data_IF_426590430830
#
_entry.id   IF_426590430830
#
_cell.length_a   1.000
_cell.length_b   1.000
_cell.length_c   1.000
_cell.angle_alpha   90.00
_cell.angle_beta   90.00
_cell.angle_gamma   90.00
#
_symmetry.space_group_name_H-M   'P 1'
#
loop_
_entity.id
_entity.type
_entity.pdbx_description
1 polymer ?
#
# COMPACT_ATOMS: atom_id res chain seq x y z
N UNK A 1 62.75 22.08 -16.09
CA UNK A 1 61.75 20.47 -16.55
C UNK A 1 60.40 20.96 -15.65
N UNK A 2 59.36 21.44 -16.61
CA UNK A 2 58.20 22.00 -16.57
C UNK A 2 56.76 21.17 -16.33
N UNK A 3 55.82 21.10 -15.56
CA UNK A 3 54.29 20.56 -15.36
C UNK A 3 54.21 18.83 -14.67
N UNK A 4 53.09 19.76 -13.53
CA UNK A 4 52.41 19.14 -12.81
C UNK A 4 50.86 18.53 -13.53
N UNK A 5 50.54 17.53 -13.39
CA UNK A 5 49.13 17.35 -13.62
C UNK A 5 48.63 16.29 -14.49
N UNK A 6 47.71 15.48 -14.00
CA UNK A 6 46.30 15.57 -13.71
C UNK A 6 46.27 14.13 -12.85
N UNK A 7 45.79 14.31 -11.50
CA UNK A 7 44.19 13.55 -11.01
C UNK A 7 42.75 13.87 -11.48
N UNK A 8 42.13 13.32 -12.34
CA UNK A 8 40.98 13.52 -12.93
C UNK A 8 39.88 13.74 -11.99
N UNK A 9 39.53 15.05 -11.20
CA UNK A 9 38.67 14.91 -10.60
C UNK A 9 37.52 15.27 -11.68
N UNK A 10 36.69 13.99 -10.95
CA UNK A 10 35.33 13.59 -11.38
C UNK A 10 34.12 14.02 -10.19
N UNK A 11 34.35 15.75 -10.89
CA UNK A 11 32.76 16.43 -10.48
C UNK A 11 31.90 15.84 -10.90
N UNK A 12 30.85 14.63 -9.49
CA UNK A 12 29.30 14.50 -9.64
C UNK A 12 28.88 15.97 -10.19
N UNK A 13 27.89 15.73 -11.29
CA UNK A 13 27.35 16.79 -11.90
C UNK A 13 25.92 16.99 -11.07
N UNK A 14 25.29 17.91 -10.95
CA UNK A 14 24.14 18.51 -10.13
C UNK A 14 22.87 17.00 -9.83
N UNK A 15 23.11 16.71 -9.01
CA UNK A 15 22.01 15.93 -8.28
C UNK A 15 20.46 16.32 -8.32
N UNK A 16 19.80 15.47 -9.06
CA UNK A 16 18.54 16.19 -9.58
C UNK A 16 17.83 16.65 -8.34
N UNK A 17 17.29 17.54 -8.19
CA UNK A 17 15.93 18.02 -7.26
C UNK A 17 15.07 17.01 -7.10
N UNK A 18 15.45 16.97 -5.50
CA UNK A 18 14.21 15.95 -4.44
C UNK A 18 12.60 16.71 -5.42
N UNK A 19 12.23 17.65 -5.77
CA UNK A 19 11.21 17.95 -5.61
C UNK A 19 10.06 17.75 -6.48
N UNK A 20 10.42 16.55 -7.40
CA UNK A 20 9.22 16.41 -8.68
C UNK A 20 8.09 15.44 -8.20
N UNK A 21 8.45 14.84 -6.66
CA UNK A 21 7.18 13.90 -6.51
C UNK A 21 6.99 14.70 -5.36
N UNK A 22 5.64 13.79 -5.16
CA UNK A 22 4.55 14.41 -3.95
C UNK A 22 5.40 13.21 -2.28
N UNK A 23 4.71 13.28 -1.35
CA UNK A 23 5.22 12.18 -0.21
C UNK A 23 4.24 11.00 -0.81
N UNK A 24 3.69 10.45 -1.65
CA UNK A 24 2.95 9.60 -2.21
C UNK A 24 3.84 8.65 -2.86
N UNK A 25 4.52 9.67 -4.01
CA UNK A 25 5.73 9.34 -5.25
C UNK A 25 4.71 9.56 -6.69
N UNK A 26 3.52 10.39 -6.44
CA UNK A 26 2.78 11.17 -7.51
C UNK A 26 4.01 12.46 -8.58
N UNK A 27 4.40 12.04 -9.65
CA UNK A 27 5.11 13.11 -10.21
C UNK A 27 4.04 14.39 -9.88
N UNK A 28 4.55 16.07 -9.25
CA UNK A 28 4.27 17.17 -9.23
C UNK A 28 3.86 17.88 -9.94
N UNK A 29 3.03 18.50 -10.54
CA UNK A 29 2.72 19.82 -11.71
C UNK A 29 2.91 20.93 -11.29
N UNK A 30 2.77 21.51 -10.16
CA UNK A 30 3.18 22.98 -10.02
C UNK A 30 3.48 22.81 -8.17
N UNK A 31 4.48 23.67 -7.39
CA UNK A 31 4.46 23.86 -6.22
C UNK A 31 4.78 25.40 -5.71
N UNK A 32 3.56 25.64 -4.67
CA UNK A 32 3.67 26.84 -3.94
C UNK A 32 3.74 26.53 -2.44
N UNK A 33 4.91 27.31 -2.02
CA UNK A 33 5.76 27.17 -0.84
C UNK A 33 4.57 27.48 0.34
N UNK A 34 4.52 27.10 1.53
CA UNK A 34 4.40 26.95 2.77
C UNK A 34 4.59 26.18 4.11
N UNK A 35 5.74 26.94 4.26
CA UNK A 35 6.98 26.24 5.38
C UNK A 35 6.04 26.47 7.01
N UNK A 36 6.06 27.37 7.20
CA UNK A 36 5.04 26.71 8.67
C UNK A 36 3.93 26.09 9.44
N UNK A 37 3.11 26.20 8.30
CA UNK A 37 2.31 25.14 8.43
C UNK A 37 3.05 23.44 8.76
N UNK A 38 4.02 23.59 7.96
CA UNK A 38 4.84 21.91 7.75
C UNK A 38 5.22 21.74 9.06
N UNK A 39 5.96 22.49 9.99
CA UNK A 39 6.65 22.47 10.85
C UNK A 39 5.95 21.88 11.86
N UNK A 40 4.73 22.33 11.92
CA UNK A 40 3.49 22.00 12.94
C UNK A 40 2.38 20.97 12.77
N UNK A 41 2.60 20.22 11.96
CA UNK A 41 2.31 19.39 10.87
C UNK A 41 2.93 17.89 11.77
N UNK A 42 4.23 18.08 11.17
CA UNK A 42 5.71 17.25 11.52
C UNK A 42 5.22 16.75 13.31
N UNK A 43 5.28 17.95 13.99
CA UNK A 43 5.24 17.58 15.69
C UNK A 43 4.09 16.79 16.24
N UNK A 44 2.88 17.14 15.63
CA UNK A 44 1.83 16.53 15.61
C UNK A 44 1.60 15.01 15.13
N UNK A 45 2.22 14.46 14.45
CA UNK A 45 2.36 13.76 12.98
C UNK A 45 3.23 12.82 14.21
N UNK A 46 4.12 13.29 14.87
CA UNK A 46 5.03 12.71 15.43
C UNK A 46 4.46 12.01 16.88
N UNK A 47 3.49 12.71 17.63
CA UNK A 47 2.95 12.64 18.44
C UNK A 47 1.94 11.43 18.20
N UNK A 48 1.35 11.55 16.79
CA UNK A 48 0.59 9.93 16.41
C UNK A 48 1.40 8.86 16.63
N UNK A 49 2.80 9.28 16.08
CA UNK A 49 3.33 7.55 15.80
C UNK A 49 3.99 7.20 17.00
N UNK A 50 3.90 7.94 17.99
CA UNK A 50 4.55 7.37 19.37
C UNK A 50 3.23 6.81 19.94
N UNK A 51 2.13 7.53 19.83
CA UNK A 51 1.01 6.66 20.50
C UNK A 51 0.45 5.76 19.66
N UNK A 52 0.42 5.52 18.62
CA UNK A 52 0.38 4.06 17.79
C UNK A 52 1.35 3.16 18.53
N UNK A 53 2.83 3.51 18.16
CA UNK A 53 3.90 2.49 18.82
C UNK A 53 3.73 1.95 19.95
N UNK A 54 3.22 2.64 20.88
CA UNK A 54 2.78 2.23 21.82
C UNK A 54 1.36 1.17 22.55
N UNK A 55 0.38 1.51 20.97
CA UNK A 55 -0.23 0.24 20.51
C UNK A 55 0.09 -0.43 20.48
N UNK A 56 0.64 -0.98 19.27
CA UNK A 56 1.06 -2.32 18.69
C UNK A 56 2.59 -3.12 19.09
N UNK A 57 2.79 -2.45 19.97
CA UNK A 57 4.04 -3.35 20.44
C UNK A 57 5.49 -3.21 19.09
N UNK A 58 6.78 -3.62 19.83
CA UNK A 58 7.36 -4.08 18.87
C UNK A 58 7.17 -5.00 17.85
N UNK A 59 6.69 -5.12 16.20
CA UNK A 59 6.13 -5.86 15.03
C UNK A 59 4.88 -6.06 15.51
N UNK A 60 3.98 -5.56 16.42
CA UNK A 60 2.46 -5.94 16.42
C UNK A 60 2.71 -7.09 17.99
N UNK A 61 3.56 -7.06 18.29
CA UNK A 61 3.38 -7.96 20.02
C UNK A 61 2.18 -7.43 20.79
N UNK A 62 1.85 -6.56 21.04
CA UNK A 62 0.88 -6.08 21.89
C UNK A 62 -0.57 -5.73 21.60
N UNK A 63 -0.42 -5.95 20.41
CA UNK A 63 -1.32 -5.24 19.51
C UNK A 63 -2.87 -5.99 20.09
N UNK A 64 -2.77 -7.45 19.58
CA UNK A 64 -3.86 -8.45 20.38
C UNK A 64 -4.55 -7.94 22.10
N UNK A 65 -3.63 -7.55 23.03
CA UNK A 65 -3.52 -7.36 24.27
C UNK A 65 -4.44 -5.91 24.24
N UNK A 66 -3.96 -5.10 23.66
CA UNK A 66 -4.21 -3.55 23.81
C UNK A 66 -5.61 -3.45 22.95
N UNK A 67 -5.90 -4.12 21.89
CA UNK A 67 -7.04 -4.28 21.66
C UNK A 67 -8.51 -5.14 22.21
N UNK A 68 -8.20 -6.18 22.96
CA UNK A 68 -8.69 -6.52 24.10
C UNK A 68 -9.32 -5.91 25.05
N UNK A 69 -8.34 -4.68 25.63
CA UNK A 69 -8.24 -3.85 27.06
C UNK A 69 -8.84 -2.81 26.41
N UNK A 70 -8.71 -2.30 25.73
CA UNK A 70 -8.96 -0.77 25.14
C UNK A 70 -9.84 -0.74 23.54
N UNK A 71 -10.86 -1.45 23.43
CA UNK A 71 -11.37 -1.63 21.66
C UNK A 71 -11.50 -0.02 21.52
N UNK A 72 -12.27 0.80 22.79
CA UNK A 72 -13.15 2.03 22.16
C UNK A 72 -11.63 3.09 21.72
N UNK A 73 -10.26 2.71 22.60
CA UNK A 73 -9.36 3.69 22.32
C UNK A 73 -9.23 3.49 20.49
N UNK A 74 -8.69 2.44 20.51
CA UNK A 74 -8.69 1.77 19.24
C UNK A 74 -9.49 2.01 18.21
N UNK A 75 -11.01 2.11 18.03
CA UNK A 75 -11.71 2.62 16.98
C UNK A 75 -11.62 4.02 16.63
N UNK A 76 -11.55 4.50 17.80
CA UNK A 76 -11.26 6.16 17.69
C UNK A 76 -10.19 6.59 16.94
N UNK A 77 -8.82 5.43 16.93
CA UNK A 77 -7.56 6.24 16.76
C UNK A 77 -7.71 5.98 14.79
N UNK A 78 -8.24 4.67 14.78
CA UNK A 78 -8.48 4.33 13.38
C UNK A 78 -9.40 5.42 12.73
N UNK A 79 -10.53 5.55 12.98
CA UNK A 79 -11.06 6.85 12.49
C UNK A 79 -10.49 8.00 12.56
N UNK A 80 -9.46 8.63 13.22
CA UNK A 80 -8.70 9.62 12.99
C UNK A 80 -7.67 9.50 11.81
N UNK A 81 -7.50 8.54 11.81
CA UNK A 81 -6.84 7.59 10.40
C UNK A 81 -4.89 7.00 11.21
N UNK A 82 -4.44 6.57 10.39
CA UNK A 82 -3.06 5.30 10.79
C UNK A 82 -2.46 6.51 10.41
N UNK A 83 -1.03 6.91 11.21
CA UNK A 83 -0.15 7.16 10.70
C UNK A 83 0.43 6.60 9.60
N UNK A 84 0.96 7.39 8.43
CA UNK A 84 1.32 6.81 7.11
C UNK A 84 2.57 6.06 7.08
N UNK A 85 3.60 6.37 8.10
CA UNK A 85 4.78 5.19 8.19
C UNK A 85 4.36 3.85 8.86
N UNK A 86 3.14 3.83 9.69
CA UNK A 86 2.61 2.43 10.08
C UNK A 86 1.55 1.78 9.42
N UNK A 87 0.72 2.14 8.56
CA UNK A 87 -0.30 1.52 7.37
C UNK A 87 0.20 0.09 7.06
N UNK A 88 1.50 -0.08 6.61
CA UNK A 88 1.61 -1.00 6.15
C UNK A 88 1.90 -2.41 7.28
N UNK A 89 2.32 -2.05 8.56
CA UNK A 89 1.79 -3.37 9.78
C UNK A 89 0.49 -2.97 10.29
N UNK A 90 0.13 -1.70 10.53
CA UNK A 90 -1.00 -1.79 11.14
C UNK A 90 -2.35 -2.46 10.39
N UNK A 91 -2.03 -2.20 8.86
CA UNK A 91 -3.24 -2.72 8.06
C UNK A 91 -3.39 -4.27 8.28
N UNK A 92 -1.99 -4.64 8.09
CA UNK A 92 -1.97 -6.29 8.09
C UNK A 92 -2.20 -6.80 9.77
N UNK A 93 -2.26 -5.96 10.69
CA UNK A 93 -2.59 -6.47 12.39
C UNK A 93 -4.44 -6.23 12.76
N UNK A 94 -5.06 -5.03 11.61
CA UNK A 94 -6.30 -5.28 11.83
C UNK A 94 -7.28 -5.63 11.25
N UNK A 95 -6.69 -6.42 9.84
CA UNK A 95 -6.95 -7.46 8.70
C UNK A 95 -6.89 -9.04 9.41
N UNK A 96 -6.07 -9.14 10.06
CA UNK A 96 -5.66 -10.68 10.19
C UNK A 96 -4.55 -11.15 9.03
N UNK A 97 -4.50 -10.17 8.26
CA UNK A 97 -3.51 -11.18 6.92
C UNK A 97 -2.44 -11.38 7.19
N UNK A 98 -1.67 -10.93 8.50
CA UNK A 98 -0.66 -11.83 9.17
C UNK A 98 -1.04 -12.91 9.49
N UNK A 99 -1.83 -13.21 9.84
CA UNK A 99 -1.54 -14.82 10.65
C UNK A 99 -2.21 -15.48 9.54
N UNK A 100 -3.02 -15.17 8.36
CA UNK A 100 -2.98 -15.90 7.09
C UNK A 100 -1.96 -16.25 6.69
N UNK A 101 -0.79 -14.69 6.73
CA UNK A 101 0.64 -15.54 5.83
C UNK A 101 1.07 -16.53 7.05
N UNK A 102 1.17 -16.19 8.11
CA UNK A 102 1.56 -16.97 8.77
C UNK A 102 1.40 -18.80 8.84
N UNK A 103 -0.35 -18.76 8.66
CA UNK A 103 -1.25 -20.23 8.65
C UNK A 103 -0.19 -20.57 7.03
N UNK A 104 -0.11 -20.11 6.15
CA UNK A 104 0.07 -20.55 4.68
C UNK A 104 1.21 -20.29 3.80
N UNK A 105 2.50 -21.07 4.47
CA UNK A 105 3.69 -20.91 3.75
C UNK A 105 3.87 -21.23 2.58
N UNK A 106 4.32 -20.23 1.50
CA UNK A 106 4.69 -20.55 0.03
C UNK A 106 3.65 -20.79 -0.20
N UNK A 107 2.17 -20.38 -0.06
CA UNK A 107 1.36 -20.88 -1.15
C UNK A 107 1.03 -19.77 -2.06
N UNK A 108 1.56 -18.40 -1.99
CA UNK A 108 1.56 -17.21 -2.49
C UNK A 108 2.61 -17.94 -3.90
N UNK A 109 3.53 -18.21 -3.08
CA UNK A 109 4.86 -18.59 -4.61
C UNK A 109 4.30 -19.58 -5.34
N UNK A 110 3.63 -20.92 -4.81
CA UNK A 110 2.58 -21.38 -5.60
C UNK A 110 1.98 -21.24 -6.70
N UNK A 111 1.10 -19.97 -6.20
CA UNK A 111 0.34 -19.11 -7.22
C UNK A 111 0.59 -18.47 -8.06
N UNK A 112 2.00 -18.07 -8.20
CA UNK A 112 2.32 -16.89 -8.96
C UNK A 112 3.40 -17.89 -9.72
N UNK A 113 4.15 -18.76 -9.65
CA UNK A 113 5.07 -19.84 -10.12
C UNK A 113 4.19 -20.95 -11.04
N UNK A 114 3.32 -21.60 -10.57
CA UNK A 114 2.71 -23.24 -10.85
C UNK A 114 1.40 -22.84 -11.44
N UNK A 115 0.51 -21.58 -11.31
CA UNK A 115 -0.74 -21.67 -11.43
C UNK A 115 -0.99 -21.19 -12.79
N UNK A 116 -1.78 -20.80 -13.32
CA UNK A 116 -2.52 -19.43 -14.32
C UNK A 116 -3.50 -18.94 -14.42
N UNK A 117 -4.02 -18.12 -14.92
CA UNK A 117 -5.21 -17.21 -14.34
C UNK A 117 -5.58 -17.36 -16.10
N UNK A 118 -6.96 -17.57 -15.69
CA UNK A 118 -8.25 -17.15 -16.85
C UNK A 118 -8.35 -15.80 -17.08
N UNK A 119 -7.61 -15.15 -15.89
CA UNK A 119 -8.28 -13.34 -16.02
C UNK A 119 -6.99 -12.74 -16.45
N UNK A 120 -6.03 -13.37 -17.19
CA UNK A 120 -4.69 -12.87 -17.83
C UNK A 120 -4.39 -11.35 -18.18
N UNK A 121 -5.55 -11.61 -19.36
CA UNK A 121 -5.42 -10.91 -20.26
C UNK A 121 -6.27 -9.04 -19.80
N UNK A 122 -7.77 -9.33 -18.73
CA UNK A 122 -8.13 -8.36 -18.21
C UNK A 122 -6.84 -7.58 -17.00
N UNK A 123 -6.66 -8.78 -16.20
CA UNK A 123 -5.47 -8.32 -15.33
C UNK A 123 -4.43 -7.23 -15.89
N UNK A 124 -3.43 -7.49 -17.31
CA UNK A 124 -2.75 -6.76 -18.05
C UNK A 124 -3.51 -5.52 -18.39
N UNK A 125 -4.36 -5.36 -18.31
CA UNK A 125 -5.09 -4.35 -18.90
C UNK A 125 -5.44 -3.28 -17.71
N UNK A 126 -5.87 -3.45 -17.06
CA UNK A 126 -5.88 -3.33 -15.99
C UNK A 126 -4.29 -2.57 -15.37
N UNK A 127 -3.09 -3.02 -15.44
CA UNK A 127 -2.30 -2.73 -14.79
C UNK A 127 -1.78 -1.36 -15.72
N UNK A 128 -1.53 -1.36 -16.86
CA UNK A 128 -1.30 -0.31 -17.75
C UNK A 128 -1.93 1.10 -17.89
N UNK A 129 -3.30 0.86 -16.92
CA UNK A 129 -4.27 2.15 -16.19
C UNK A 129 -3.92 2.36 -14.76
N UNK A 130 -3.40 1.56 -14.21
CA UNK A 130 -2.80 2.01 -12.55
C UNK A 130 -2.25 2.34 -12.22
N UNK A 131 -2.21 3.85 -11.49
CA UNK A 131 -1.31 4.83 -11.17
C UNK A 131 -0.02 5.21 -12.28
N UNK A 132 -0.47 5.48 -13.55
CA UNK A 132 0.42 5.66 -14.45
C UNK A 132 1.41 6.85 -14.14
N UNK A 133 1.43 7.64 -13.29
CA UNK A 133 2.11 8.77 -13.01
C UNK A 133 3.44 8.41 -11.70
N UNK A 134 2.70 7.61 -11.27
CA UNK A 134 3.04 7.44 -9.99
C UNK A 134 4.96 6.48 -10.41
N UNK A 135 6.03 7.10 -9.80
CA UNK A 135 7.33 6.41 -9.75
C UNK A 135 7.52 5.04 -10.04
N UNK A 136 6.75 4.19 -9.19
CA UNK A 136 6.89 2.53 -8.97
C UNK A 136 6.14 2.07 -10.29
N UNK A 137 5.15 2.65 -10.52
CA UNK A 137 4.30 2.40 -12.22
C UNK A 137 4.46 2.28 -13.02
N UNK A 138 5.32 3.74 -13.22
CA UNK A 138 5.36 4.29 -14.75
C UNK A 138 5.95 3.54 -15.45
N UNK A 139 7.26 3.00 -14.96
CA UNK A 139 7.84 2.03 -16.10
C UNK A 139 6.84 0.73 -16.82
N UNK A 140 6.92 0.91 -17.93
CA UNK A 140 5.87 -0.74 -18.37
C UNK A 140 7.21 -1.50 -18.39
N UNK A 141 6.20 -2.60 -18.11
CA UNK A 141 6.85 -3.82 -17.79
C UNK A 141 8.07 -4.39 -16.42
N UNK A 142 8.06 -2.42 -15.53
CA UNK A 142 8.98 -2.41 -14.39
C UNK A 142 8.83 -3.00 -13.80
N UNK A 143 9.62 -3.08 -12.60
CA UNK A 143 8.91 -3.98 -10.86
C UNK A 143 7.61 -3.88 -10.65
N UNK A 144 7.41 -2.73 -10.83
CA UNK A 144 6.39 -2.48 -9.62
C UNK A 144 4.78 -3.05 -10.48
N UNK A 145 4.41 -3.05 -11.78
CA UNK A 145 3.72 -3.52 -12.91
C UNK A 145 3.75 -5.25 -12.69
N UNK A 146 5.23 -6.02 -12.63
CA UNK A 146 5.51 -6.93 -12.72
C UNK A 146 4.92 -8.02 -11.07
N UNK A 147 5.33 -7.02 -9.87
CA UNK A 147 4.58 -7.19 -8.60
C UNK A 147 3.42 -7.13 -8.51
N UNK A 148 2.69 -5.74 -9.43
CA UNK A 148 1.14 -5.74 -9.36
C UNK A 148 -0.17 -7.07 -9.98
N UNK A 149 0.76 -7.37 -11.22
CA UNK A 149 0.59 -8.50 -11.85
C UNK A 149 0.70 -9.78 -10.99
N UNK A 150 1.46 -9.84 -10.19
CA UNK A 150 1.65 -11.25 -9.71
C UNK A 150 0.48 -11.31 -8.52
N UNK A 151 0.60 -10.18 -7.76
CA UNK A 151 -0.59 -10.03 -6.77
C UNK A 151 -2.01 -10.05 -7.47
N UNK A 152 -2.22 -9.81 -8.25
CA UNK A 152 -3.54 -10.08 -8.49
C UNK A 152 -3.64 -11.04 -9.61
N UNK A 153 -2.86 -11.57 -9.92
CA UNK A 153 -2.95 -13.16 -10.89
C UNK A 153 -2.83 -14.23 -9.44
N UNK A 154 -1.80 -14.03 -8.61
CA UNK A 154 -2.44 -15.32 -7.53
C UNK A 154 -3.41 -14.86 -6.54
N UNK A 155 -4.47 -13.87 -6.68
CA UNK A 155 -5.37 -13.48 -6.06
C UNK A 155 -6.48 -14.76 -6.94
N UNK A 156 -6.66 -14.30 -8.31
CA UNK A 156 -7.63 -14.55 -8.97
C UNK A 156 -7.64 -16.58 -9.49
N UNK A 157 -6.43 -16.51 -9.07
CA UNK A 157 -6.33 -18.58 -9.14
C UNK A 157 -6.62 -18.24 -7.30
N UNK A 158 -6.49 -18.05 -6.57
CA UNK A 158 -6.58 -18.05 -5.08
C UNK A 158 -8.42 -18.39 -5.04
N UNK A 159 -9.04 -17.51 -5.14
CA UNK A 159 -10.13 -17.22 -5.36
C UNK A 159 -11.42 -17.60 -6.83
N UNK A 160 -11.10 -18.73 -7.47
CA UNK A 160 -11.33 -18.75 -8.48
C UNK A 160 -12.96 -18.56 -8.88
N UNK A 161 -13.69 -18.50 -8.06
CA UNK A 161 -15.43 -17.84 -7.62
C UNK A 161 -15.20 -16.86 -8.33
N UNK A 162 -14.52 -15.86 -7.61
CA UNK A 162 -14.47 -14.61 -7.96
C UNK A 162 -13.47 -13.98 -9.22
N UNK A 163 -12.39 -14.84 -9.28
CA UNK A 163 -11.58 -14.77 -10.30
C UNK A 163 -10.74 -13.09 -9.83
N UNK A 164 -10.64 -12.48 -11.19
CA UNK A 164 -10.29 -10.72 -10.73
C UNK A 164 -11.20 -10.30 -11.61
N UNK A 165 -11.64 -8.78 -10.71
CA UNK A 165 -12.94 -7.93 -11.16
C UNK A 165 -12.11 -6.63 -11.41
N UNK A 166 -12.61 -5.74 -12.08
CA UNK A 166 -11.99 -4.57 -13.13
C UNK A 166 -12.10 -3.98 -11.13
N UNK A 167 -10.52 -2.98 -11.28
CA UNK A 167 -11.01 -2.01 -10.22
C UNK A 167 -9.84 -2.95 -9.19
N UNK A 168 -9.80 -4.49 -8.81
CA UNK A 168 -9.07 -4.61 -7.68
C UNK A 168 -7.63 -4.42 -8.18
N UNK A 169 -7.45 -3.91 -9.02
CA UNK A 169 -5.52 -3.62 -9.39
C UNK A 169 -5.48 -2.05 -8.70
N UNK A 170 -6.34 -1.06 -8.40
CA UNK A 170 -5.76 0.10 -7.78
C UNK A 170 -6.05 -0.42 -6.15
N UNK A 171 -6.67 -1.76 -6.16
CA UNK A 171 -6.50 -1.69 -4.56
C UNK A 171 -5.15 -2.41 -4.22
N UNK A 172 -4.71 -3.16 -5.19
CA UNK A 172 -3.42 -4.13 -5.02
C UNK A 172 -2.23 -3.20 -5.40
N UNK A 173 -2.39 -1.98 -6.00
CA UNK A 173 -1.50 -1.60 -6.41
C UNK A 173 -1.28 -0.29 -5.09
N UNK A 174 -2.09 0.00 -4.13
CA UNK A 174 -2.39 0.43 -3.18
C UNK A 174 -1.59 0.18 -2.20
N UNK A 175 -1.73 -1.17 -1.67
CA UNK A 175 -1.24 -1.96 -1.06
C UNK A 175 0.06 -2.42 -1.27
N UNK A 176 0.67 -2.20 -2.16
CA UNK A 176 1.85 -2.53 -2.86
C UNK A 176 3.04 -0.93 -2.37
N UNK A 177 2.23 0.08 -1.96
CA UNK A 177 2.94 1.21 -1.67
C UNK A 177 3.61 0.57 -0.37
N UNK A 178 3.13 0.10 0.34
CA UNK A 178 3.05 0.12 1.86
C UNK A 178 3.63 -0.91 2.22
N UNK A 179 3.81 -2.22 1.70
CA UNK A 179 4.67 -3.81 2.02
C UNK A 179 4.96 -4.64 0.98
N UNK A 180 5.28 -5.78 1.24
CA UNK A 180 5.87 -6.55 0.09
C UNK A 180 4.94 -7.00 -0.62
N UNK A 181 5.36 -7.89 -1.95
CA UNK A 181 4.37 -8.49 -2.42
C UNK A 181 2.74 -9.60 -2.38
N UNK A 182 3.96 -10.39 -1.44
CA UNK A 182 2.79 -11.06 -0.39
C UNK A 182 1.93 -10.78 0.88
N UNK A 183 2.97 -9.88 1.19
CA UNK A 183 1.94 -9.01 2.25
C UNK A 183 0.62 -8.31 2.04
N UNK A 184 0.95 -7.70 0.47
CA UNK A 184 0.35 -7.34 -0.69
C UNK A 184 -1.30 -8.04 -0.61
N UNK A 185 -0.90 -9.14 -1.01
CA UNK A 185 -1.81 -10.47 -1.37
C UNK A 185 -2.60 -11.11 -0.51
N UNK A 186 -1.55 -10.92 0.80
CA UNK A 186 -2.53 -11.81 2.06
C UNK A 186 -3.41 -10.51 2.34
N UNK A 187 -2.98 -9.21 2.31
CA UNK A 187 -4.08 -8.28 2.88
C UNK A 187 -5.46 -8.31 1.89
N UNK A 188 -5.10 -8.20 0.59
CA UNK A 188 -5.59 -8.64 -0.87
C UNK A 188 -7.24 -9.72 -0.01
N UNK A 189 -6.47 -10.50 0.04
CA UNK A 189 -7.28 -11.77 0.40
C UNK A 189 -8.53 -11.92 2.05
N UNK A 190 -7.81 -11.00 2.92
CA UNK A 190 -8.32 -10.40 4.13
C UNK A 190 -9.43 -9.62 3.67
N UNK A 191 -9.33 -8.71 3.20
CA UNK A 191 -10.31 -7.46 2.82
C UNK A 191 -11.58 -7.85 1.68
N UNK A 192 -10.97 -9.22 0.69
CA UNK A 192 -11.68 -9.39 -0.23
C UNK A 192 -12.46 -10.94 0.21
N UNK A 193 -12.13 -12.23 1.00
CA UNK A 193 -12.53 -12.89 0.98
C UNK A 193 -12.69 -13.09 2.51
N UNK A 194 -12.17 -11.74 3.53
CA UNK A 194 -12.33 -11.95 4.96
C UNK A 194 -11.06 -12.83 5.71
N UNK A 195 -11.08 -12.22 6.98
CA UNK A 195 -10.06 -13.49 8.06
C UNK A 195 -10.66 -12.96 9.03
N UNK A 196 -10.42 -12.40 9.99
CA UNK A 196 -10.93 -11.35 10.98
C UNK A 196 -11.96 -11.01 11.36
N UNK A 197 -12.71 -10.29 10.11
CA UNK A 197 -13.63 -9.55 9.75
C UNK A 197 -14.00 -10.37 8.48
N UNK A 198 -15.60 -10.35 8.45
CA UNK A 198 -15.84 -10.62 6.91
C UNK A 198 -15.66 -9.53 6.26
N UNK A 199 -15.73 -10.40 5.28
CA UNK A 199 -15.08 -10.04 3.45
C UNK A 199 -16.25 -8.79 3.12
N UNK A 200 -15.56 -7.76 2.93
CA UNK A 200 -16.21 -6.70 2.96
C UNK A 200 -17.39 -6.65 1.31
N UNK A 201 -18.26 -7.02 2.04
CA UNK A 201 -19.77 -7.78 1.11
C UNK A 201 -19.95 -5.81 0.51
N UNK A 202 -19.64 -6.12 -0.93
CA UNK A 202 -20.58 -4.86 -1.70
C UNK A 202 -19.06 -3.93 -2.57
N UNK A 203 -17.81 -4.39 -1.59
CA UNK A 203 -16.49 -3.87 -2.49
C UNK A 203 -16.77 -4.00 -3.70
N UNK A 204 -16.60 -5.21 -4.25
CA UNK A 204 -16.62 -5.55 -5.97
C UNK A 204 -18.02 -5.00 -6.50
N UNK A 205 -18.79 -4.49 -6.23
CA UNK A 205 -20.37 -3.83 -6.76
C UNK A 205 -19.77 -2.34 -6.98
N UNK A 206 -18.81 -1.49 -5.94
CA UNK A 206 -18.89 -0.26 -5.97
C UNK A 206 -16.88 0.11 -6.06
N UNK A 207 -16.51 -1.34 -6.96
CA UNK A 207 -15.11 -0.64 -7.35
C UNK A 207 -15.26 -0.24 -8.83
N UNK A 208 -16.59 -0.79 -9.47
CA UNK A 208 -16.72 -0.23 -11.14
C UNK A 208 -17.08 0.86 -10.99
N UNK A 209 -17.27 1.68 -10.04
CA UNK A 209 -17.91 3.26 -10.13
C UNK A 209 -16.71 4.25 -9.96
N UNK A 210 -16.00 3.50 -9.39
CA UNK A 210 -14.41 4.32 -8.68
C UNK A 210 -13.37 5.02 -9.97
N UNK A 211 -13.48 5.92 -10.51
CA UNK A 211 -12.85 6.52 -11.16
C UNK A 211 -12.21 7.23 -9.90
N UNK A 212 -10.68 6.91 -10.12
CA UNK A 212 -10.08 7.27 -8.74
C UNK A 212 -9.31 8.82 -9.42
N UNK A 213 -9.41 9.99 -9.19
CA UNK A 213 -8.60 11.20 -9.59
C UNK A 213 -7.53 10.89 -8.54
N UNK A 214 -5.82 11.60 -9.16
CA UNK A 214 -4.89 11.65 -8.45
C UNK A 214 -5.31 12.10 -6.62
N UNK A 215 -6.19 13.00 -5.93
CA UNK A 215 -6.62 13.56 -4.88
C UNK A 215 -7.08 12.57 -4.05
N UNK A 216 -7.74 11.16 -4.07
CA UNK A 216 -8.41 10.13 -3.72
C UNK A 216 -7.32 9.16 -3.13
N UNK A 217 -5.93 9.36 -3.16
CA UNK A 217 -5.13 8.36 -2.49
C UNK A 217 -5.15 8.16 -0.83
N UNK A 218 -5.64 9.27 -0.57
CA UNK A 218 -5.98 10.03 0.78
C UNK A 218 -7.03 9.62 1.05
N UNK A 219 -8.46 9.87 0.38
CA UNK A 219 -9.68 9.20 0.61
C UNK A 219 -10.03 7.10 1.16
N UNK A 220 -9.21 6.92 -0.48
CA UNK A 220 -9.31 5.19 -0.32
C UNK A 220 -8.40 4.98 0.65
N UNK A 221 -7.19 5.56 1.42
CA UNK A 221 -6.23 5.01 3.11
C UNK A 221 -7.16 5.03 3.86
N UNK A 222 -8.33 6.20 3.92
CA UNK A 222 -8.91 6.37 4.80
C UNK A 222 -10.43 6.45 5.20
N UNK A 223 -10.98 6.06 4.33
CA UNK A 223 -12.40 5.50 3.84
C UNK A 223 -12.36 4.05 3.72
N UNK A 224 -11.41 3.75 2.86
CA UNK A 224 -11.70 2.27 2.59
C UNK A 224 -11.61 1.16 3.72
N UNK A 225 -10.38 1.27 4.61
CA UNK A 225 -10.06 0.64 5.54
C UNK A 225 -10.50 1.21 6.80
N UNK A 226 -11.15 2.03 7.14
CA UNK A 226 -12.14 2.70 8.08
C UNK A 226 -13.60 2.06 8.00
N UNK A 227 -13.79 1.77 7.02
CA UNK A 227 -15.37 1.50 6.74
C UNK A 227 -14.95 -0.10 7.38
N UNK A 228 -14.29 -0.58 6.98
CA UNK A 228 -13.67 -2.07 7.36
C UNK A 228 -13.48 -2.72 8.64
N UNK A 229 -13.22 -1.56 9.47
CA UNK A 229 -13.46 -1.67 10.75
C UNK A 229 -14.19 -0.88 11.76
N UNK A 230 -15.28 0.03 10.87
CA UNK A 230 -15.88 0.49 11.93
C UNK A 230 -17.66 -0.18 12.19
N UNK A 231 -18.04 -1.74 11.54
CA UNK A 231 -18.27 -2.92 11.75
C UNK A 231 -17.90 -3.99 12.72
#
# INVERSE_FOLDING_TARGET
MDRSRGINDYEPGPVPSESRVDRYGFIKQNVSNSSAAEGLGKSREARRVRKWRKMIGVGGSDWKHYVRRKPHVVKRRIRKGIPDCLRGLVWQLISGSRDLLLMNPGVYEQLVIYETSASELDIIRDISRTFPTHVFFQQRHGPGQRSLYNVLKAYSVFDRAVGYVQGMGFLAGLLLLYMSEEDAFWLLVALLKGAVHAPMEGLYQDLEKIVIPLSLTQALTYGFIAAYISF
#
